data_IF_983103915098
#
_entry.id   IF_983103915098
#
_cell.length_a   1.000
_cell.length_b   1.000
_cell.length_c   1.000
_cell.angle_alpha   90.00
_cell.angle_beta   90.00
_cell.angle_gamma   90.00
#
_symmetry.space_group_name_H-M   'P 1'
#
loop_
_entity.id
_entity.type
_entity.pdbx_description
1 polymer ?
#
# COMPACT_ATOMS: atom_id res chain seq x y z
N UNK A 1 31.89 4.52 54.43
CA UNK A 1 31.49 6.39 55.71
C UNK A 1 30.83 7.44 55.02
N UNK A 2 30.03 7.73 56.34
CA UNK A 2 28.74 8.27 56.31
C UNK A 2 29.36 10.01 55.74
N UNK A 3 28.35 10.87 55.18
CA UNK A 3 27.96 12.65 55.24
C UNK A 3 27.14 12.35 55.17
N UNK A 4 25.78 12.59 55.55
CA UNK A 4 24.79 13.32 55.88
C UNK A 4 24.85 14.74 55.78
N UNK A 5 24.35 15.92 55.50
CA UNK A 5 23.87 17.25 55.97
C UNK A 5 22.98 18.15 55.26
N UNK A 6 21.51 17.79 55.38
CA UNK A 6 20.77 19.37 56.09
C UNK A 6 20.53 20.38 54.64
N UNK A 7 19.69 21.33 54.53
CA UNK A 7 18.31 21.36 55.09
C UNK A 7 18.05 22.93 54.35
N UNK A 8 16.80 22.81 54.13
CA UNK A 8 15.45 23.75 54.46
C UNK A 8 16.33 25.53 54.11
N UNK A 9 15.45 26.64 53.57
CA UNK A 9 14.19 27.27 53.44
C UNK A 9 13.46 27.63 52.42
N UNK A 10 12.34 27.69 52.70
CA UNK A 10 11.04 28.54 53.27
C UNK A 10 11.16 30.06 52.73
N UNK A 11 9.80 29.96 52.48
CA UNK A 11 9.21 31.23 52.49
C UNK A 11 8.95 32.15 51.31
N UNK A 12 8.18 32.85 50.39
CA UNK A 12 7.05 33.38 50.39
C UNK A 12 6.15 33.87 49.69
N UNK A 13 4.68 33.65 49.49
CA UNK A 13 4.07 34.16 48.72
C UNK A 13 3.47 35.21 48.15
N UNK A 14 3.71 36.12 47.70
CA UNK A 14 2.84 37.64 46.75
C UNK A 14 1.82 36.85 46.46
N UNK A 15 0.18 37.37 46.41
CA UNK A 15 -0.84 37.28 46.16
C UNK A 15 -0.90 38.29 45.40
N UNK A 16 -1.10 38.55 44.10
CA UNK A 16 -1.88 39.19 43.02
C UNK A 16 -2.96 39.29 42.32
N UNK A 17 -4.12 39.43 43.38
CA UNK A 17 -5.89 39.32 42.35
C UNK A 17 -5.72 40.13 41.48
N UNK A 18 -5.98 39.77 40.38
CA UNK A 18 -6.79 40.25 38.87
C UNK A 18 -8.11 39.79 38.63
N UNK A 19 -9.45 40.24 39.10
CA UNK A 19 -10.51 40.48 38.33
C UNK A 19 -10.36 41.27 37.50
N UNK A 20 -10.39 40.90 36.44
CA UNK A 20 -10.63 41.70 35.36
C UNK A 20 -11.81 41.11 34.12
N UNK A 21 -12.81 41.04 34.33
CA UNK A 21 -13.77 40.51 33.62
C UNK A 21 -13.73 39.55 31.93
N UNK A 22 -13.62 38.67 32.37
CA UNK A 22 -14.03 37.18 30.94
C UNK A 22 -15.79 37.62 30.13
N UNK A 23 -15.56 38.76 29.74
CA UNK A 23 -17.08 38.62 28.82
C UNK A 23 -16.78 36.98 27.88
N UNK A 24 -17.49 36.49 28.84
CA UNK A 24 -18.42 35.05 27.89
C UNK A 24 -19.05 35.76 26.66
N UNK A 25 -17.93 35.61 25.98
CA UNK A 25 -18.69 35.91 24.00
C UNK A 25 -18.86 34.31 24.13
N UNK A 26 -20.29 34.09 24.21
CA UNK A 26 -20.57 33.13 23.31
C UNK A 26 -20.15 32.62 21.91
N UNK A 27 -19.42 31.97 21.59
CA UNK A 27 -18.51 31.40 20.82
C UNK A 27 -19.56 30.14 19.96
N UNK A 28 -20.03 31.06 19.32
CA UNK A 28 -21.07 30.38 18.40
C UNK A 28 -20.45 29.44 17.34
N UNK A 29 -20.39 28.33 17.97
CA UNK A 29 -19.47 26.71 17.70
C UNK A 29 -20.33 26.89 16.25
N UNK A 30 -19.23 27.44 15.25
CA UNK A 30 -19.63 26.76 13.70
C UNK A 30 -18.85 24.79 14.37
N UNK A 31 -20.64 24.02 13.85
CA UNK A 31 -19.94 22.61 13.95
C UNK A 31 -19.64 22.54 12.58
N UNK A 32 -17.64 22.53 13.08
CA UNK A 32 -16.97 21.73 11.69
C UNK A 32 -17.82 20.49 11.89
N UNK A 33 -18.35 19.62 10.65
CA UNK A 33 -18.12 18.06 10.78
C UNK A 33 -16.63 18.19 11.06
N UNK A 34 -16.10 17.31 11.77
CA UNK A 34 -14.81 16.29 11.74
C UNK A 34 -14.65 15.90 10.14
N UNK A 35 -12.72 16.49 10.42
CA UNK A 35 -12.29 15.84 8.94
C UNK A 35 -12.41 14.50 8.47
N UNK A 36 -12.56 14.10 7.84
CA UNK A 36 -12.74 12.84 6.67
C UNK A 36 -11.21 12.27 7.02
N UNK A 37 -10.68 11.03 7.11
CA UNK A 37 -9.34 10.48 7.57
C UNK A 37 -9.13 10.09 5.83
N UNK A 38 -7.50 10.58 5.62
CA UNK A 38 -6.96 10.16 4.85
C UNK A 38 -6.16 9.27 4.71
N UNK A 39 -6.10 8.12 3.62
CA UNK A 39 -5.93 6.72 3.69
C UNK A 39 -4.49 6.84 2.67
N UNK A 40 -3.97 7.71 2.16
CA UNK A 40 -2.62 8.02 1.02
C UNK A 40 -1.67 7.71 1.75
N UNK A 41 -0.83 6.23 0.78
CA UNK A 41 0.31 6.25 1.29
C UNK A 41 0.51 4.71 1.15
N UNK A 42 1.80 4.37 1.21
CA UNK A 42 2.12 2.68 1.79
C UNK A 42 1.80 1.93 2.28
N UNK A 43 1.30 1.28 2.47
CA UNK A 43 1.58 0.24 3.53
C UNK A 43 2.22 -1.15 3.64
N UNK A 44 2.94 -0.84 4.87
CA UNK A 44 4.36 -2.10 5.15
C UNK A 44 4.34 -3.62 4.68
N UNK A 45 4.72 -4.86 4.18
CA UNK A 45 4.32 -5.81 3.79
C UNK A 45 4.22 -6.77 5.12
N UNK A 46 3.80 -6.11 6.64
CA UNK A 46 3.70 -6.69 7.84
C UNK A 46 2.16 -6.95 8.22
N UNK A 47 1.25 -6.08 7.19
CA UNK A 47 -0.41 -6.60 7.83
C UNK A 47 -0.63 -7.73 7.51
N UNK A 48 -1.67 -8.14 8.16
CA UNK A 48 -2.41 -9.64 8.02
C UNK A 48 -3.45 -9.60 7.81
N UNK A 49 -3.89 -10.72 6.97
CA UNK A 49 -5.32 -10.96 6.98
C UNK A 49 -5.58 -12.74 7.39
N UNK A 50 -6.86 -12.55 7.94
CA UNK A 50 -7.80 -13.76 7.82
C UNK A 50 -8.61 -13.89 7.18
N UNK A 51 -8.54 -14.53 5.80
CA UNK A 51 -9.95 -14.75 5.16
C UNK A 51 -10.43 -16.18 4.46
N UNK A 52 -11.38 -16.56 4.30
CA UNK A 52 -12.16 -17.73 4.22
C UNK A 52 -10.80 -18.80 2.58
N UNK A 53 -10.54 -19.95 2.70
CA UNK A 53 -9.98 -20.68 1.03
C UNK A 53 -11.47 -20.82 0.73
N UNK A 54 -11.39 -21.25 -1.01
CA UNK A 54 -12.49 -21.91 -1.72
C UNK A 54 -13.44 -22.26 -0.80
N UNK A 55 -13.25 -23.08 0.11
CA UNK A 55 -14.34 -23.59 0.32
C UNK A 55 -15.01 -23.32 1.35
N UNK A 56 -14.55 -21.78 1.53
CA UNK A 56 -15.57 -21.08 2.81
C UNK A 56 -15.64 -21.14 3.83
N UNK A 57 -15.19 -22.07 3.93
CA UNK A 57 -14.98 -22.79 5.48
C UNK A 57 -13.69 -22.78 6.50
N UNK A 58 -12.68 -23.43 5.26
CA UNK A 58 -11.50 -23.81 6.18
C UNK A 58 -10.64 -21.96 5.89
N UNK A 59 -10.03 -21.87 7.04
CA UNK A 59 -9.19 -20.60 7.08
C UNK A 59 -7.91 -19.88 6.12
N UNK A 60 -7.28 -19.06 5.57
CA UNK A 60 -6.19 -18.63 4.87
C UNK A 60 -5.82 -17.32 5.62
N UNK A 61 -4.55 -17.37 6.03
CA UNK A 61 -3.90 -16.79 7.06
C UNK A 61 -2.66 -16.21 6.34
N UNK A 62 -2.88 -14.48 5.96
CA UNK A 62 -1.72 -13.59 5.47
C UNK A 62 -0.91 -13.38 6.44
N UNK A 63 0.15 -13.04 6.20
CA UNK A 63 1.02 -12.50 7.49
C UNK A 63 2.16 -11.65 7.10
N UNK A 64 2.06 -11.55 5.13
CA UNK A 64 3.12 -10.37 4.40
C UNK A 64 1.72 -9.48 3.88
N UNK A 65 0.53 -9.09 4.03
CA UNK A 65 -0.31 -8.50 3.40
C UNK A 65 0.39 -6.64 3.46
N UNK A 66 0.88 -6.15 2.40
CA UNK A 66 0.77 -5.04 1.89
C UNK A 66 -0.11 -4.31 1.55
N UNK A 67 -0.28 -3.01 0.95
CA UNK A 67 -0.88 -2.37 0.63
C UNK A 67 -0.46 -0.76 0.01
N UNK A 68 -1.18 0.13 -1.15
CA UNK A 68 -1.18 0.56 -1.73
C UNK A 68 -2.35 1.66 -1.91
N UNK A 69 -2.23 2.91 -1.15
CA UNK A 69 -3.42 3.91 -1.71
C UNK A 69 -3.57 5.17 -2.33
N UNK A 70 -4.03 5.55 -3.12
CA UNK A 70 -3.85 6.71 -3.87
C UNK A 70 -5.61 7.28 -4.39
N UNK A 71 -5.59 8.41 -4.07
CA UNK A 71 -7.22 8.99 -4.11
C UNK A 71 -8.16 7.52 -3.14
N UNK A 72 -8.69 7.70 -4.10
CA UNK A 72 -10.02 6.49 -3.58
C UNK A 72 -9.75 4.49 -4.28
N UNK A 73 -8.32 4.81 -4.80
CA UNK A 73 -8.44 3.46 -4.95
C UNK A 73 -7.23 2.75 -3.60
N UNK A 74 -7.40 1.46 -3.08
CA UNK A 74 -6.55 1.01 -2.43
C UNK A 74 -6.20 -0.73 -3.33
N UNK A 75 -5.03 -0.88 -3.51
CA UNK A 75 -4.52 -2.49 -4.11
C UNK A 75 -3.66 -2.83 -2.60
N UNK A 76 -4.42 -3.99 -2.31
CA UNK A 76 -3.64 -4.82 -1.07
C UNK A 76 -2.89 -6.19 -1.69
N UNK A 77 -1.79 -6.21 -1.48
CA UNK A 77 -1.94 -7.81 -1.98
C UNK A 77 -0.51 -8.41 -1.00
N UNK A 78 -0.40 -9.78 -1.07
CA UNK A 78 0.75 -11.08 -0.79
C UNK A 78 1.41 -11.87 -1.48
N UNK A 79 2.44 -11.57 -1.63
CA UNK A 79 3.18 -12.55 -2.43
C UNK A 79 3.59 -13.39 -2.10
N UNK A 80 3.90 -13.75 -0.70
CA UNK A 80 3.50 -15.33 -0.58
C UNK A 80 2.48 -16.06 -0.75
N UNK A 81 1.24 -15.73 -1.13
CA UNK A 81 -0.30 -16.31 -1.31
C UNK A 81 -0.70 -16.05 -2.89
N UNK A 82 -0.28 -15.26 -3.62
CA UNK A 82 -0.19 -14.68 -4.99
C UNK A 82 -1.29 -14.45 -5.04
N UNK A 83 -1.76 -13.53 -4.05
CA UNK A 83 -3.11 -12.73 -3.53
C UNK A 83 -3.39 -11.18 -3.99
N UNK A 84 -3.92 -10.61 -4.88
CA UNK A 84 -4.70 -8.94 -5.36
C UNK A 84 -5.60 -9.03 -4.76
N UNK A 85 -5.80 -7.85 -4.57
CA UNK A 85 -7.51 -7.31 -3.38
C UNK A 85 -6.81 -5.42 -4.61
N UNK A 86 -7.76 -5.79 -5.76
CA UNK A 86 -7.78 -3.99 -6.32
C UNK A 86 -9.16 -3.86 -5.87
N UNK A 87 -9.10 -2.72 -4.98
CA UNK A 87 -10.14 -1.92 -4.40
C UNK A 87 -10.71 -0.62 -4.94
N UNK A 88 -11.77 0.04 -4.48
CA UNK A 88 -12.33 1.47 -4.76
C UNK A 88 -13.04 1.68 -3.33
N UNK A 89 -12.38 2.60 -2.36
CA UNK A 89 -13.38 3.05 -1.68
C UNK A 89 -14.44 4.42 -1.91
N UNK A 90 -15.24 3.58 -1.63
CA UNK A 90 -16.94 4.34 -1.88
C UNK A 90 -17.16 5.32 -0.85
N UNK A 91 -16.56 5.26 0.24
CA UNK A 91 -17.49 6.42 0.97
C UNK A 91 -16.59 6.40 2.61
N UNK A 92 -16.21 7.51 3.20
CA UNK A 92 -15.13 7.52 4.19
C UNK A 92 -15.99 8.90 5.02
N UNK A 93 -16.79 8.39 6.22
CA UNK A 93 -17.37 9.10 7.65
C UNK A 93 -16.22 9.20 8.29
N UNK A 94 -15.47 10.51 8.65
CA UNK A 94 -14.70 10.76 9.62
C UNK A 94 -13.80 9.80 9.47
N UNK A 95 -13.39 8.36 10.54
CA UNK A 95 -12.09 7.39 10.48
C UNK A 95 -13.29 5.96 9.66
N UNK A 96 -14.26 6.12 9.88
CA UNK A 96 -14.87 4.51 9.12
C UNK A 96 -15.14 4.85 7.33
N UNK A 97 -14.86 3.38 6.77
CA UNK A 97 -14.66 3.98 5.23
C UNK A 97 -15.65 2.65 4.75
N UNK A 98 -16.27 2.54 3.30
CA UNK A 98 -17.03 1.27 2.84
C UNK A 98 -15.80 0.92 1.08
N UNK A 99 -16.03 -0.29 0.98
CA UNK A 99 -14.88 -0.37 -0.25
C UNK A 99 -15.85 -1.69 -1.02
N UNK A 100 -15.49 -1.83 -2.58
CA UNK A 100 -15.39 -2.73 -2.82
C UNK A 100 -14.04 -3.42 -3.45
N UNK A 101 -13.96 -4.55 -3.65
CA UNK A 101 -12.56 -5.49 -4.26
C UNK A 101 -13.14 -6.22 -5.07
N UNK A 102 -12.13 -5.97 -6.35
CA UNK A 102 -11.99 -7.42 -6.99
C UNK A 102 -10.68 -7.86 -6.73
N UNK A 103 -10.77 -9.54 -6.47
CA UNK A 103 -9.57 -10.31 -5.87
C UNK A 103 -9.15 -11.43 -6.79
N UNK A 104 -7.85 -11.22 -7.17
CA UNK A 104 -7.29 -12.12 -7.89
C UNK A 104 -6.66 -12.94 -7.48
N UNK A 105 -6.35 -14.49 -7.35
CA UNK A 105 -5.53 -15.55 -6.93
C UNK A 105 -4.73 -15.84 -8.13
N UNK A 106 -3.54 -16.14 -7.91
CA UNK A 106 -2.17 -15.92 -9.24
C UNK A 106 -2.68 -15.17 -10.52
N UNK A 107 -3.04 -14.07 -10.57
CA UNK A 107 -3.66 -13.16 -11.32
C UNK A 107 -4.70 -13.19 -12.49
N UNK A 108 -5.50 -13.92 -11.80
CA UNK A 108 -6.53 -14.72 -12.56
C UNK A 108 -8.15 -15.16 -11.08
N UNK A 109 -9.22 -15.49 -12.17
CA UNK A 109 -9.95 -15.84 -11.49
C UNK A 109 -11.13 -14.67 -10.37
N UNK A 110 -11.16 -13.74 -10.96
CA UNK A 110 -11.30 -12.48 -9.78
C UNK A 110 -12.44 -12.69 -9.22
N UNK A 111 -13.15 -12.65 -8.20
CA UNK A 111 -13.91 -12.84 -7.22
C UNK A 111 -14.61 -10.90 -6.80
N UNK A 112 -15.79 -11.26 -6.43
CA UNK A 112 -16.07 -9.73 -5.65
C UNK A 112 -16.04 -9.87 -4.29
N UNK A 113 -15.27 -9.02 -3.59
CA UNK A 113 -16.31 -8.47 -2.12
C UNK A 113 -16.41 -6.91 -1.86
N UNK A 114 -17.17 -6.93 -0.73
CA UNK A 114 -17.32 -6.02 -0.23
C UNK A 114 -16.46 -5.18 1.11
N UNK A 115 -16.16 -4.39 1.48
CA UNK A 115 -15.02 -4.05 2.61
C UNK A 115 -16.00 -2.67 3.63
N UNK A 116 -15.95 -3.05 5.08
CA UNK A 116 -16.48 -2.37 5.69
C UNK A 116 -15.16 -1.67 6.81
N UNK A 117 -14.25 -0.85 7.49
CA UNK A 117 -13.49 -0.58 8.55
C UNK A 117 -13.12 0.51 9.10
N UNK A 118 -12.20 0.75 9.45
CA UNK A 118 -11.70 2.18 9.94
C UNK A 118 -10.03 2.28 9.43
N UNK A 119 -10.04 3.65 9.09
CA UNK A 119 -9.24 4.38 8.80
C UNK A 119 -8.53 4.97 10.12
N UNK A 120 -7.24 4.76 10.92
CA UNK A 120 -6.24 5.37 11.58
C UNK A 120 -4.95 5.82 10.81
N UNK A 121 -5.56 7.57 10.43
CA UNK A 121 -4.37 7.82 9.27
C UNK A 121 -3.13 7.99 9.90
N UNK A 122 -2.21 8.17 9.20
CA UNK A 122 -0.98 7.37 9.55
C UNK A 122 -0.12 6.63 10.17
N UNK A 123 -1.20 5.08 10.62
CA UNK A 123 -1.22 3.93 11.25
C UNK A 123 -1.57 2.95 10.53
N UNK A 124 -2.74 2.82 10.44
CA UNK A 124 -2.94 1.58 9.86
C UNK A 124 -4.89 1.88 9.43
N UNK A 125 -5.06 0.76 8.71
CA UNK A 125 -5.97 0.53 8.04
C UNK A 125 -6.60 -1.00 7.98
N UNK A 126 -7.90 -0.98 8.60
CA UNK A 126 -8.56 -2.25 9.10
C UNK A 126 -9.92 -2.46 8.69
N UNK A 127 -10.29 -3.58 8.53
CA UNK A 127 -11.51 -3.80 7.50
C UNK A 127 -11.88 -5.98 7.45
N UNK A 128 -13.34 -5.54 7.18
CA UNK A 128 -14.00 -7.08 7.37
C UNK A 128 -14.39 -6.89 5.89
N UNK A 129 -14.28 -7.75 5.14
CA UNK A 129 -14.64 -8.34 3.82
C UNK A 129 -15.60 -8.97 3.78
N UNK A 130 -16.78 -9.09 3.18
CA UNK A 130 -17.81 -9.72 3.24
C UNK A 130 -18.12 -9.84 1.07
N UNK A 131 -17.87 -11.44 1.07
CA UNK A 131 -17.76 -11.76 -0.24
C UNK A 131 -17.42 -13.94 0.30
N UNK A 132 -17.18 -14.20 -0.59
CA UNK A 132 -16.67 -15.88 -0.78
C UNK A 132 -15.03 -15.51 -1.52
N UNK A 133 -14.58 -16.69 -0.21
CA UNK A 133 -13.17 -17.48 -0.34
C UNK A 133 -12.60 -16.04 0.05
N UNK A 134 -11.02 -15.77 -0.35
CA UNK A 134 -10.43 -14.77 0.20
C UNK A 134 -10.53 -13.41 0.13
N UNK A 135 -12.18 -13.30 -0.43
CA UNK A 135 -13.18 -12.04 -0.02
C UNK A 135 -14.10 -12.15 1.51
N UNK A 136 -13.86 -13.05 1.93
CA UNK A 136 -14.28 -13.20 3.11
C UNK A 136 -14.03 -13.42 4.02
N UNK A 137 -13.53 -12.46 5.42
CA UNK A 137 -12.54 -12.58 6.38
C UNK A 137 -12.44 -11.21 7.06
N UNK A 138 -11.25 -10.93 7.38
CA UNK A 138 -10.57 -9.95 8.20
C UNK A 138 -9.17 -9.69 7.63
N UNK A 139 -8.71 -8.03 7.49
CA UNK A 139 -7.28 -7.81 7.62
C UNK A 139 -7.14 -6.28 8.16
N UNK A 140 -6.15 -6.40 8.50
CA UNK A 140 -5.27 -5.37 8.90
C UNK A 140 -3.88 -4.78 7.84
N UNK A 141 -3.64 -3.53 7.49
CA UNK A 141 -2.56 -2.91 7.07
C UNK A 141 -2.14 -2.10 7.71
N UNK A 142 -0.58 -2.18 7.96
CA UNK A 142 -0.05 -0.75 8.99
C UNK A 142 0.83 -0.17 8.13
N UNK A 143 0.62 1.48 7.86
CA UNK A 143 0.94 1.98 7.53
C UNK A 143 2.79 2.39 7.98
N UNK A 144 3.62 2.21 6.36
CA UNK A 144 4.78 2.43 6.24
C UNK A 144 5.67 3.36 7.02
N UNK A 145 6.46 2.77 7.99
CA UNK A 145 7.58 4.11 8.48
C UNK A 145 8.61 4.46 7.58
N UNK A 146 8.66 4.30 6.44
CA UNK A 146 9.87 4.82 5.64
C UNK A 146 8.67 5.02 4.27
N UNK A 147 8.05 6.36 4.08
CA UNK A 147 7.24 6.68 3.55
C UNK A 147 7.19 8.09 2.92
N UNK A 148 8.51 8.16 2.53
CA UNK A 148 9.07 9.52 1.67
C UNK A 148 8.28 9.45 0.58
N UNK A 149 8.03 10.68 0.14
CA UNK A 149 7.44 11.01 -1.23
C UNK A 149 7.51 10.24 -2.26
N UNK A 150 7.22 9.67 -3.43
CA UNK A 150 7.48 9.31 -4.62
C UNK A 150 8.10 10.45 -5.59
N UNK A 151 9.07 9.68 -5.93
CA UNK A 151 9.91 10.03 -6.69
C UNK A 151 10.49 9.77 -8.10
N UNK A 152 10.43 10.04 -9.26
CA UNK A 152 11.45 8.91 -10.35
C UNK A 152 12.44 8.97 -10.15
N UNK A 153 13.61 9.69 -9.42
CA UNK A 153 14.52 9.38 -9.31
C UNK A 153 15.03 8.59 -8.35
N UNK A 154 14.30 7.83 -7.31
CA UNK A 154 14.12 6.96 -6.82
C UNK A 154 14.01 5.19 -6.84
N UNK A 155 13.81 5.19 -8.17
CA UNK A 155 13.21 4.32 -9.11
C UNK A 155 13.92 3.78 -10.27
N UNK A 156 14.18 5.29 -10.71
CA UNK A 156 15.07 5.05 -12.30
C UNK A 156 16.16 3.82 -12.04
N UNK A 157 16.64 3.61 -13.24
CA UNK A 157 17.88 2.52 -13.55
C UNK A 157 18.68 2.88 -14.73
N UNK A 158 18.17 4.35 -15.47
CA UNK A 158 18.89 4.93 -16.38
C UNK A 158 20.20 5.13 -16.79
N UNK A 159 21.06 4.55 -17.29
CA UNK A 159 22.46 5.10 -17.28
C UNK A 159 23.04 4.31 -15.93
N UNK A 160 22.44 3.35 -15.33
CA UNK A 160 22.65 1.99 -14.66
C UNK A 160 23.03 0.83 -14.97
N UNK A 161 23.62 0.01 -14.05
CA UNK A 161 23.19 -1.54 -15.05
C UNK A 161 22.57 -2.12 -14.24
N UNK A 162 21.92 -1.35 -13.41
CA UNK A 162 20.87 -1.79 -12.47
C UNK A 162 19.41 -2.49 -12.58
N UNK A 163 18.71 -3.09 -12.31
CA UNK A 163 17.04 -3.95 -12.92
C UNK A 163 16.40 -4.00 -12.11
N UNK A 164 15.15 -3.71 -12.27
CA UNK A 164 14.15 -4.05 -10.99
C UNK A 164 13.84 -5.64 -11.19
N UNK A 165 14.49 -6.62 -10.64
CA UNK A 165 13.86 -8.10 -10.51
C UNK A 165 13.12 -8.56 -9.82
N UNK A 166 12.04 -9.33 -10.63
CA UNK A 166 11.46 -10.60 -9.57
C UNK A 166 11.69 -11.61 -9.52
N UNK A 167 11.57 -12.00 -8.21
CA UNK A 167 11.78 -13.52 -8.00
C UNK A 167 10.47 -14.49 -8.03
N UNK A 168 11.09 -15.46 -8.27
CA UNK A 168 9.86 -16.35 -8.98
C UNK A 168 11.09 -17.99 -8.45
N UNK A 169 10.16 -18.54 -7.22
CA UNK A 169 10.83 -19.97 -6.96
C UNK A 169 12.09 -19.76 -6.59
N UNK A 170 12.93 -18.57 -6.43
CA UNK A 170 14.17 -18.98 -5.84
C UNK A 170 15.11 -18.53 -6.89
N UNK A 171 14.64 -18.26 -8.66
CA UNK A 171 15.36 -17.51 -9.48
C UNK A 171 14.99 -16.17 -9.59
N UNK A 172 16.23 -15.61 -9.41
CA UNK A 172 16.38 -14.45 -10.19
C UNK A 172 16.25 -13.81 -11.64
N UNK A 173 15.16 -12.88 -11.80
CA UNK A 173 15.09 -12.33 -13.36
C UNK A 173 14.01 -13.40 -14.10
N UNK A 174 12.69 -13.83 -13.41
CA UNK A 174 11.60 -14.09 -13.74
C UNK A 174 11.03 -12.97 -14.46
N UNK A 175 10.95 -11.95 -13.71
CA UNK A 175 10.65 -10.29 -14.41
C UNK A 175 11.90 -9.48 -14.49
N UNK A 176 11.88 -8.60 -15.08
CA UNK A 176 13.17 -7.68 -15.13
C UNK A 176 12.37 -6.59 -15.84
N UNK A 177 12.89 -4.89 -15.32
CA UNK A 177 12.68 -3.93 -16.13
C UNK A 177 13.43 -2.96 -15.99
N UNK A 178 13.62 -1.84 -16.79
CA UNK A 178 14.05 -0.53 -16.58
C UNK A 178 12.87 0.28 -16.28
N UNK A 179 13.60 1.21 -15.60
CA UNK A 179 13.03 2.89 -15.09
C UNK A 179 13.30 3.91 -15.85
N UNK A 180 13.27 4.71 -16.77
CA UNK A 180 13.61 5.42 -17.30
C UNK A 180 13.69 6.93 -16.09
N UNK A 181 14.38 8.09 -16.65
CA UNK A 181 14.66 9.04 -16.05
C UNK A 181 13.10 9.56 -15.68
N UNK A 182 12.59 9.67 -16.82
CA UNK A 182 11.00 10.49 -17.38
C UNK A 182 9.75 9.24 -16.68
N UNK A 183 10.39 8.24 -15.96
CA UNK A 183 9.22 6.82 -15.40
C UNK A 183 8.76 6.11 -16.68
N UNK A 184 9.51 6.11 -17.80
CA UNK A 184 8.62 5.55 -18.56
C UNK A 184 9.45 3.87 -17.91
N UNK A 185 8.69 2.64 -18.20
CA UNK A 185 8.85 1.11 -18.09
C UNK A 185 9.41 1.20 -19.24
N UNK A 186 9.96 -0.28 -19.36
CA UNK A 186 10.68 -0.66 -20.76
C UNK A 186 10.86 -1.82 -20.25
N UNK A 187 10.33 -3.04 -21.13
CA UNK A 187 11.49 -4.35 -21.06
C UNK A 187 11.22 -5.50 -20.25
N UNK A 188 10.25 -6.17 -19.98
CA UNK A 188 10.21 -7.17 -19.36
C UNK A 188 10.03 -8.75 -20.03
N UNK A 189 11.21 -8.98 -20.19
CA UNK A 189 10.86 -10.68 -19.97
C UNK A 189 10.37 -11.46 -18.51
N UNK A 190 8.90 -11.61 -19.05
CA UNK A 190 8.34 -12.55 -17.75
C UNK A 190 8.60 -13.71 -17.94
N UNK A 191 10.17 -14.87 -17.84
CA UNK A 191 10.10 -15.88 -18.00
C UNK A 191 10.29 -16.61 -16.86
N UNK A 192 8.93 -16.94 -16.16
CA UNK A 192 8.67 -18.03 -15.47
C UNK A 192 7.33 -18.52 -15.37
N UNK A 193 8.11 -20.35 -14.90
CA UNK A 193 7.59 -21.33 -15.54
C UNK A 193 6.30 -21.94 -15.47
N UNK A 194 5.36 -20.83 -14.52
CA UNK A 194 3.76 -20.91 -14.09
C UNK A 194 3.54 -19.49 -13.48
N UNK A 195 4.14 -18.41 -14.62
CA UNK A 195 2.69 -17.48 -14.18
C UNK A 195 2.19 -17.37 -15.22
N UNK A 196 1.08 -17.00 -14.98
CA UNK A 196 0.08 -16.29 -15.39
C UNK A 196 0.38 -15.60 -17.03
N UNK A 197 1.46 -14.54 -16.55
CA UNK A 197 2.72 -13.57 -17.34
C UNK A 197 3.66 -14.11 -18.23
N UNK A 198 3.82 -15.74 -18.35
CA UNK A 198 5.17 -16.00 -18.96
C UNK A 198 4.94 -15.39 -20.36
N UNK A 199 6.40 -15.25 -20.30
CA UNK A 199 6.39 -14.47 -22.07
C UNK A 199 6.29 -13.14 -22.32
N UNK A 200 6.16 -12.51 -21.73
CA UNK A 200 4.76 -11.24 -21.80
C UNK A 200 6.28 -10.35 -21.88
N UNK A 201 5.80 -9.37 -22.71
CA UNK A 201 6.41 -8.19 -22.75
C UNK A 201 5.36 -6.62 -22.34
N UNK A 202 6.56 -6.05 -20.73
CA UNK A 202 5.31 -5.16 -20.47
C UNK A 202 6.28 -3.46 -21.23
N UNK A 203 5.55 -2.65 -20.92
CA UNK A 203 5.78 -1.20 -21.13
C UNK A 203 4.95 -0.16 -20.62
N UNK A 204 5.20 0.74 -20.05
CA UNK A 204 4.20 2.14 -19.19
C UNK A 204 5.28 3.44 -18.78
N UNK A 205 4.26 3.25 -17.68
CA UNK A 205 4.96 4.84 -16.97
C UNK A 205 4.27 4.65 -15.83
N UNK A 206 5.69 5.40 -15.02
CA UNK A 206 5.09 5.17 -13.37
C UNK A 206 5.19 6.74 -13.52
N UNK A 207 3.98 7.24 -12.57
CA UNK A 207 3.35 9.04 -12.56
C UNK A 207 3.23 8.77 -11.11
N UNK A 208 4.56 9.53 -9.81
CA UNK A 208 4.32 9.75 -8.34
C UNK A 208 3.50 10.47 -8.32
N UNK A 209 2.70 10.07 -7.03
CA UNK A 209 1.59 10.73 -5.98
C UNK A 209 1.88 11.99 -5.55
N UNK A 210 1.61 13.05 -5.36
CA UNK A 210 1.74 13.88 -4.33
C UNK A 210 1.85 13.78 -3.17
N UNK A 211 2.88 14.33 -2.37
CA UNK A 211 2.93 13.64 -1.17
C UNK A 211 3.22 12.44 -0.53
N UNK A 212 3.23 11.16 -1.08
CA UNK A 212 3.52 9.98 -0.82
C UNK A 212 3.96 8.85 -1.31
N UNK A 213 4.83 7.72 -0.95
CA UNK A 213 5.51 7.17 -1.30
C UNK A 213 4.77 5.89 -2.43
N UNK A 214 3.88 6.51 -3.04
CA UNK A 214 3.02 5.84 -4.20
C UNK A 214 3.20 6.30 -5.63
N UNK A 215 3.38 5.32 -6.40
CA UNK A 215 3.70 5.58 -7.96
C UNK A 215 1.60 4.81 -8.26
N UNK A 216 0.99 6.10 -9.39
CA UNK A 216 0.36 5.33 -10.27
C UNK A 216 1.12 4.50 -11.16
N UNK A 217 0.39 3.28 -12.22
CA UNK A 217 0.83 2.57 -12.95
C UNK A 217 0.38 2.71 -14.19
N UNK A 218 0.58 2.85 -15.08
CA UNK A 218 -0.09 2.21 -16.68
C UNK A 218 0.81 1.56 -17.39
N UNK A 219 0.12 -0.13 -17.51
CA UNK A 219 1.07 -0.69 -18.11
C UNK A 219 0.51 -1.03 -19.32
N UNK A 220 1.31 -1.44 -20.73
CA UNK A 220 0.87 -2.24 -21.56
C UNK A 220 1.78 -3.62 -21.64
N UNK A 221 1.08 -4.75 -22.06
CA UNK A 221 0.99 -6.31 -21.39
C UNK A 221 0.89 -7.08 -23.07
N UNK A 222 2.08 -6.84 -23.54
CA UNK A 222 2.32 -7.70 -25.08
C UNK A 222 3.05 -9.16 -24.85
N UNK A 223 3.01 -9.88 -26.22
CA UNK A 223 4.05 -10.80 -26.75
C UNK A 223 3.44 -12.04 -25.54
N UNK A 224 2.85 -12.22 -24.39
CA UNK A 224 2.49 -13.30 -24.09
C UNK A 224 2.37 -14.21 -24.53
N UNK A 225 2.97 -16.18 -23.48
CA UNK A 225 2.71 -16.81 -24.14
C UNK A 225 0.77 -17.22 -24.09
N UNK A 226 0.18 -16.77 -23.18
CA UNK A 226 -0.88 -16.66 -23.33
C UNK A 226 -1.84 -15.23 -23.94
N UNK A 227 -2.16 -15.33 -24.85
CA UNK A 227 -2.85 -14.16 -25.62
C UNK A 227 -4.03 -13.25 -25.05
N UNK A 228 -4.84 -14.18 -23.82
CA UNK A 228 -5.83 -13.68 -23.60
C UNK A 228 -5.55 -12.41 -22.26
N UNK A 229 -3.91 -12.17 -22.34
CA UNK A 229 -3.27 -11.73 -20.87
C UNK A 229 -3.15 -10.17 -21.87
N UNK A 230 -2.83 -10.29 -22.88
CA UNK A 230 -2.36 -9.07 -23.73
C UNK A 230 -3.18 -7.90 -23.69
N UNK A 231 -3.07 -6.55 -23.97
CA UNK A 231 -3.47 -5.90 -23.34
C UNK A 231 -3.06 -4.66 -23.66
N UNK A 232 -3.71 -3.44 -23.21
CA UNK A 232 -3.21 -2.31 -22.92
C UNK A 232 -4.00 -0.61 -21.49
N UNK A 233 -4.42 -1.92 -20.93
CA UNK A 233 -5.28 -0.92 -19.98
C UNK A 233 -4.82 -1.57 -18.67
N UNK A 234 -3.89 -2.12 -18.75
CA UNK A 234 -3.63 -2.30 -17.20
C UNK A 234 -2.75 -1.13 -16.52
N UNK A 235 -3.48 -0.64 -14.80
CA UNK A 235 -3.78 0.24 -14.16
C UNK A 235 -3.22 -0.02 -12.90
N UNK A 236 -2.14 0.54 -12.11
CA UNK A 236 -2.48 -0.21 -10.30
C UNK A 236 -1.35 1.03 -10.22
N UNK A 237 -0.62 0.41 -9.00
CA UNK A 237 0.08 1.45 -7.89
C UNK A 237 1.35 0.44 -7.84
N UNK A 238 2.15 1.35 -7.61
CA UNK A 238 3.28 0.90 -6.84
C UNK A 238 4.47 1.68 -5.69
N UNK A 239 5.02 0.92 -4.63
CA UNK A 239 5.55 2.01 -3.64
C UNK A 239 7.32 1.39 -3.73
N UNK A 240 7.99 2.14 -3.50
CA UNK A 240 9.36 1.88 -3.02
C UNK A 240 9.22 1.29 -1.29
N UNK A 241 10.10 0.53 -0.94
CA UNK A 241 10.57 0.66 0.01
C UNK A 241 11.87 -0.13 0.44
N UNK A 242 12.49 0.51 1.91
CA UNK A 242 14.10 -0.70 2.20
C UNK A 242 13.79 -1.68 2.73
N UNK A 243 14.60 -3.03 2.48
CA UNK A 243 15.22 -3.83 2.90
C UNK A 243 16.94 -4.08 3.43
N UNK A 244 17.11 -3.92 2.38
CA UNK A 244 19.18 -4.26 2.89
C UNK A 244 19.60 -2.66 2.59
N UNK A 245 18.87 -2.08 1.35
CA UNK A 245 19.04 -0.63 0.82
C UNK A 245 18.34 0.72 0.79
N UNK A 246 18.46 1.57 0.33
CA UNK A 246 17.48 2.60 0.45
C UNK A 246 16.48 2.08 -0.81
N UNK A 247 15.76 1.91 -0.80
CA UNK A 247 14.49 1.80 -2.49
C UNK A 247 14.79 0.99 -2.80
N UNK A 248 15.53 -0.60 -2.22
CA UNK A 248 15.71 -1.43 -2.95
C UNK A 248 14.59 -2.53 -3.26
N UNK A 249 13.46 -2.32 -3.13
CA UNK A 249 12.41 -3.59 -2.99
C UNK A 249 10.95 -2.49 -3.52
N UNK A 250 10.42 -2.92 -4.77
CA UNK A 250 9.19 -2.35 -5.24
C UNK A 250 7.96 -3.22 -4.92
N UNK A 251 7.29 -2.91 -4.23
CA UNK A 251 5.43 -3.39 -4.24
C UNK A 251 4.79 -2.89 -5.11
N UNK A 252 4.77 -3.70 -6.33
CA UNK A 252 3.64 -3.65 -7.57
C UNK A 252 2.93 -4.68 -8.19
N UNK A 253 1.58 -4.01 -8.07
CA UNK A 253 0.28 -4.31 -8.95
C UNK A 253 -0.22 -3.27 -9.89
N UNK A 254 -0.71 -4.47 -11.08
CA UNK A 254 -1.22 -3.94 -12.15
C UNK A 254 -2.49 -4.57 -12.26
N UNK A 255 -3.97 -4.51 -12.43
CA UNK A 255 -5.10 -5.07 -13.36
C UNK A 255 -5.81 -4.49 -14.14
N UNK A 256 -6.69 -5.20 -14.86
CA UNK A 256 -6.99 -5.09 -16.30
C UNK A 256 -8.72 -5.45 -15.77
N UNK A 257 -9.19 -5.65 -14.70
CA UNK A 257 -10.27 -6.17 -14.68
C UNK A 257 -10.64 -7.81 -14.38
N UNK A 258 -9.84 -8.14 -15.50
CA UNK A 258 -9.52 -9.65 -15.82
C UNK A 258 -8.64 -10.26 -15.13
N UNK A 259 -7.35 -9.60 -15.11
CA UNK A 259 -6.17 -10.20 -14.88
C UNK A 259 -4.96 -9.08 -14.13
N UNK A 260 -4.61 -9.80 -12.88
CA UNK A 260 -3.87 -9.21 -12.55
C UNK A 260 -2.37 -9.60 -12.39
N UNK A 261 -1.51 -8.78 -12.72
CA UNK A 261 0.16 -8.67 -12.38
C UNK A 261 0.38 -8.19 -11.37
N UNK A 262 1.33 -8.73 -9.81
CA UNK A 262 1.39 -8.31 -9.38
C UNK A 262 3.13 -8.88 -8.38
N UNK A 263 4.02 -8.08 -8.27
CA UNK A 263 5.78 -8.72 -7.55
C UNK A 263 5.76 -7.82 -6.34
N UNK A 264 6.93 -8.41 -6.08
CA UNK A 264 7.71 -7.61 -4.81
C UNK A 264 8.92 -7.44 -6.01
N UNK A 265 9.33 -6.43 -6.60
CA UNK A 265 10.91 -6.34 -7.24
C UNK A 265 11.54 -6.36 -6.27
N UNK A 266 12.67 -6.58 -6.86
CA UNK A 266 14.59 -6.66 -6.32
C UNK A 266 15.14 -5.48 -7.03
N UNK A 267 15.84 -4.38 -6.74
CA UNK A 267 17.00 -3.94 -7.58
C UNK A 267 18.80 -4.72 -7.21
N UNK A 268 18.24 -4.86 -8.54
CA UNK A 268 19.93 -5.62 -8.50
C UNK A 268 20.79 -4.95 -9.21
#
# INVERSE_FOLDING_TARGET
MKHVFKSHWFIRSTLLVLLAGLVLHGCGGSSSTPANANPTGYYSNNGTALVKQTDDTTDLSITDLQAMVSGNRIIMMSAAKNLVYDGTITSINQSSYTATFTIYSSGQNPISATATGTITQGSSITGTLTGTGAGNGTFNVIYALNNDPAAISRISTEGTVNVWGGYDNGSINSHAYFVSNVGALSAADTSGPVSTFNGCEMSGTFVPVTGANVYTIFVTVTNCADTTVNGTDYAGLAATRSDVDPDDRMAFSVSNGNWSLNTEFWLD
#
